data_IF_989133251752
#
_entry.id   IF_989133251752
#
_cell.length_a   1.000
_cell.length_b   1.000
_cell.length_c   1.000
_cell.angle_alpha   90.00
_cell.angle_beta   90.00
_cell.angle_gamma   90.00
#
_symmetry.space_group_name_H-M   'P 1'
#
loop_
_entity.id
_entity.type
_entity.pdbx_description
1 polymer ?
#
# COMPACT_ATOMS: atom_id res chain seq x y z
N UNK A 1 -19.25 -45.30 37.20
CA UNK A 1 -18.21 -44.61 37.18
C UNK A 1 -17.17 -44.40 35.92
N UNK A 2 -17.57 -43.11 35.02
CA UNK A 2 -17.52 -42.79 33.78
C UNK A 2 -16.66 -41.77 34.12
N UNK A 3 -15.39 -41.76 33.40
CA UNK A 3 -14.42 -40.47 33.27
C UNK A 3 -14.70 -39.93 32.13
N UNK A 4 -15.26 -38.71 31.99
CA UNK A 4 -15.35 -37.74 31.22
C UNK A 4 -13.60 -37.29 30.71
N UNK A 5 -13.71 -37.99 29.48
CA UNK A 5 -12.32 -37.01 28.89
C UNK A 5 -12.97 -35.37 28.15
N UNK A 6 -12.42 -34.54 28.91
CA UNK A 6 -12.48 -33.30 28.16
C UNK A 6 -11.42 -33.56 26.98
N UNK A 7 -12.12 -32.94 25.81
CA UNK A 7 -11.00 -32.89 24.76
C UNK A 7 -11.07 -31.55 24.18
N UNK A 8 -9.56 -30.95 25.04
CA UNK A 8 -9.15 -29.57 24.50
C UNK A 8 -9.13 -29.67 23.20
N UNK A 9 -10.28 -28.53 22.95
CA UNK A 9 -10.35 -28.26 21.37
C UNK A 9 -9.22 -27.17 20.98
N UNK A 10 -8.16 -27.43 20.37
CA UNK A 10 -6.97 -26.54 19.88
C UNK A 10 -7.49 -25.34 18.91
N UNK A 11 -7.98 -24.38 18.96
CA UNK A 11 -8.43 -23.41 18.19
C UNK A 11 -7.72 -23.15 17.28
N UNK A 12 -6.57 -23.60 16.72
CA UNK A 12 -5.81 -22.90 15.59
C UNK A 12 -6.70 -22.58 14.95
N UNK A 13 -6.68 -21.14 14.68
CA UNK A 13 -7.33 -20.36 13.57
C UNK A 13 -6.71 -20.19 12.35
N UNK A 14 -6.83 -21.19 11.32
CA UNK A 14 -6.36 -21.28 10.38
C UNK A 14 -6.39 -19.41 9.36
N UNK A 15 -4.81 -19.10 9.29
CA UNK A 15 -5.25 -18.13 8.59
C UNK A 15 -5.50 -18.08 7.03
N UNK A 16 -6.60 -17.88 6.77
CA UNK A 16 -6.96 -17.54 5.35
C UNK A 16 -6.64 -16.67 4.88
N UNK A 17 -5.48 -17.06 4.09
CA UNK A 17 -4.97 -15.90 3.22
C UNK A 17 -5.78 -16.00 1.63
N UNK A 18 -6.35 -14.48 1.36
CA UNK A 18 -6.75 -14.54 -0.02
C UNK A 18 -6.38 -15.02 -0.74
N UNK A 19 -6.96 -15.81 -2.04
CA UNK A 19 -6.40 -15.89 -2.80
C UNK A 19 -5.61 -14.87 -4.05
N UNK A 20 -4.41 -14.71 -4.31
CA UNK A 20 -3.55 -13.61 -5.58
C UNK A 20 -5.16 -12.72 -6.30
N UNK A 21 -5.98 -13.94 -7.13
CA UNK A 21 -6.79 -13.26 -7.82
C UNK A 21 -7.76 -12.62 -7.37
N UNK A 22 -8.04 -12.45 -5.80
CA UNK A 22 -9.13 -12.03 -5.14
C UNK A 22 -8.77 -10.68 -4.68
N UNK A 23 -7.45 -10.72 -4.21
CA UNK A 23 -6.66 -9.07 -3.93
C UNK A 23 -6.75 -8.20 -4.80
N UNK A 24 -6.22 -9.41 -6.26
CA UNK A 24 -6.42 -8.58 -7.79
C UNK A 24 -7.43 -7.96 -7.65
N UNK A 25 -8.50 -8.76 -7.57
CA UNK A 25 -9.62 -8.34 -8.21
C UNK A 25 -10.12 -6.93 -7.57
N UNK A 26 -9.83 -7.11 -6.24
CA UNK A 26 -10.37 -6.05 -5.35
C UNK A 26 -9.50 -4.55 -5.80
N UNK A 27 -8.19 -4.78 -6.17
CA UNK A 27 -7.89 -3.64 -6.58
C UNK A 27 -8.00 -3.17 -7.66
N UNK A 28 -8.53 -3.79 -8.78
CA UNK A 28 -9.14 -3.63 -9.77
C UNK A 28 -10.35 -3.17 -9.40
N UNK A 29 -11.63 -3.22 -8.84
CA UNK A 29 -12.15 -2.54 -8.51
C UNK A 29 -12.36 -1.55 -7.66
N UNK A 30 -11.33 -1.39 -6.60
CA UNK A 30 -10.85 0.03 -5.89
C UNK A 30 -10.13 1.05 -6.83
N UNK A 31 -9.69 0.72 -8.12
CA UNK A 31 -8.80 1.42 -8.85
C UNK A 31 -9.93 2.08 -9.91
N UNK A 32 -10.96 1.23 -10.47
CA UNK A 32 -11.92 1.81 -10.95
C UNK A 32 -12.58 2.87 -9.89
N UNK A 33 -12.79 3.16 -9.07
CA UNK A 33 -13.34 3.98 -8.06
C UNK A 33 -12.31 5.26 -8.01
N UNK A 34 -11.01 4.90 -8.09
CA UNK A 34 -10.00 5.58 -7.51
C UNK A 34 -9.78 6.50 -8.67
N UNK A 35 -9.60 6.13 -9.77
CA UNK A 35 -9.23 6.37 -11.47
C UNK A 35 -10.30 7.11 -11.85
N UNK A 36 -11.86 6.53 -11.63
CA UNK A 36 -12.90 7.26 -12.18
C UNK A 36 -12.65 8.56 -11.87
N UNK A 37 -13.57 9.00 -12.90
CA UNK A 37 -13.98 10.53 -13.18
C UNK A 37 -14.25 11.75 -11.77
N UNK A 38 -13.00 11.70 -10.64
CA UNK A 38 -13.59 12.37 -9.40
C UNK A 38 -13.12 13.60 -9.47
N UNK A 39 -14.48 14.44 -9.51
CA UNK A 39 -13.85 15.92 -9.60
C UNK A 39 -13.77 16.58 -7.89
N UNK A 40 -13.27 15.68 -7.40
CA UNK A 40 -12.97 15.82 -5.89
C UNK A 40 -11.86 14.92 -5.55
N UNK A 41 -11.00 15.16 -4.23
CA UNK A 41 -10.14 14.43 -4.21
C UNK A 41 -11.03 13.03 -3.12
N UNK A 42 -9.96 12.15 -2.95
CA UNK A 42 -10.63 11.17 -2.06
C UNK A 42 -9.70 10.63 -1.42
N UNK A 43 -9.66 10.49 -0.27
CA UNK A 43 -9.51 9.34 1.06
C UNK A 43 -10.10 8.17 0.96
N UNK A 44 -9.15 6.88 0.69
CA UNK A 44 -9.84 5.70 1.40
C UNK A 44 -8.54 5.07 2.64
N UNK A 45 -9.50 4.58 3.41
CA UNK A 45 -9.05 4.08 5.01
C UNK A 45 -8.80 2.24 4.38
N UNK A 46 -7.84 1.60 4.33
CA UNK A 46 -7.62 0.48 4.65
C UNK A 46 -7.28 -0.20 5.84
N UNK A 47 -8.37 -0.39 6.52
CA UNK A 47 -8.15 -1.04 8.25
C UNK A 47 -8.79 -2.55 7.72
N UNK A 48 -7.43 -3.57 8.05
CA UNK A 48 -7.47 -5.10 8.05
C UNK A 48 -7.28 -5.32 9.57
N UNK A 49 -8.47 -5.95 9.82
CA UNK A 49 -8.61 -6.84 11.24
C UNK A 49 -7.40 -8.18 10.53
N UNK A 50 -6.49 -8.58 11.83
CA UNK A 50 -5.68 -10.24 11.26
C UNK A 50 -6.87 -11.14 11.20
N UNK A 51 -7.35 -12.07 10.95
CA UNK A 51 -5.69 -12.33 9.96
C UNK A 51 -6.30 -12.62 8.59
N UNK A 52 -7.08 -11.01 8.17
CA UNK A 52 -6.72 -11.04 6.51
C UNK A 52 -6.05 -9.94 5.91
N UNK A 53 -5.16 -11.29 5.04
CA UNK A 53 -4.35 -10.68 3.88
C UNK A 53 -2.89 -9.80 4.63
N UNK A 54 -2.34 -9.55 3.39
CA UNK A 54 -1.23 -8.45 3.15
C UNK A 54 -1.78 -7.57 2.60
N UNK A 55 -2.02 -6.26 3.72
CA UNK A 55 -2.27 -4.60 2.81
C UNK A 55 -1.58 -4.32 2.35
N UNK A 56 -0.12 -4.73 2.40
CA UNK A 56 1.08 -4.49 1.43
C UNK A 56 0.83 -4.60 0.06
N UNK A 57 0.37 -6.06 -0.01
CA UNK A 57 0.15 -6.51 -1.04
C UNK A 57 -1.11 -5.61 -2.01
N UNK A 58 -2.44 -5.36 -1.14
CA UNK A 58 -3.23 -4.46 -2.00
C UNK A 58 -3.03 -3.64 -2.31
N UNK A 59 -2.11 -2.78 -1.46
CA UNK A 59 -1.62 -1.61 -1.77
C UNK A 59 -0.68 -1.52 -3.05
N UNK A 60 0.23 -2.32 -3.13
CA UNK A 60 1.49 -2.32 -4.27
C UNK A 60 0.70 -2.83 -5.47
N UNK A 61 -0.74 -3.39 -5.60
CA UNK A 61 -1.42 -3.73 -6.67
C UNK A 61 -2.14 -2.58 -7.21
N UNK A 62 -2.30 -1.70 -6.27
CA UNK A 62 -3.07 -0.43 -6.97
C UNK A 62 -2.11 0.36 -7.48
N UNK A 63 -0.89 0.46 -6.86
CA UNK A 63 0.37 1.17 -7.50
C UNK A 63 0.55 0.57 -8.29
N UNK A 64 0.39 -0.54 -8.67
CA UNK A 64 0.72 -1.20 -10.26
C UNK A 64 0.10 -0.87 -10.81
N UNK A 65 -1.33 -1.22 -10.80
CA UNK A 65 -2.41 -0.84 -11.80
C UNK A 65 -2.49 0.54 -12.19
N UNK A 66 -1.92 1.69 -11.28
CA UNK A 66 -2.05 3.13 -11.65
C UNK A 66 -0.63 3.87 -12.45
N UNK A 67 0.74 3.18 -11.42
CA UNK A 67 1.65 3.79 -12.54
C UNK A 67 2.11 2.80 -13.66
N UNK A 68 2.54 1.70 -13.76
CA UNK A 68 2.84 0.42 -14.27
C UNK A 68 1.41 0.68 -15.08
N UNK A 69 0.64 0.32 -15.32
CA UNK A 69 -0.52 -0.49 -16.16
C UNK A 69 -0.94 1.35 -17.07
N UNK A 70 -1.62 1.96 -16.25
CA UNK A 70 -2.07 3.01 -16.50
C UNK A 70 -1.53 4.12 -16.74
N UNK A 71 0.04 4.30 -16.81
CA UNK A 71 1.07 5.70 -16.61
C UNK A 71 0.59 6.72 -16.02
N UNK A 72 -0.08 6.59 -15.17
CA UNK A 72 -0.32 7.75 -14.24
C UNK A 72 0.36 7.83 -12.65
N UNK A 73 0.61 8.81 -12.86
CA UNK A 73 1.91 9.29 -11.72
C UNK A 73 1.47 9.11 -10.09
N UNK A 74 2.04 8.59 -9.76
CA UNK A 74 1.55 7.66 -8.16
C UNK A 74 2.76 7.97 -6.92
N UNK A 75 2.61 8.14 -5.73
CA UNK A 75 3.86 7.92 -4.88
C UNK A 75 3.00 6.97 -3.69
N UNK A 76 3.83 6.64 -3.36
CA UNK A 76 4.39 5.51 -1.60
C UNK A 76 5.49 5.80 -0.90
N UNK A 77 4.67 5.91 0.59
CA UNK A 77 5.23 6.43 1.44
C UNK A 77 5.41 4.98 2.00
N UNK A 78 6.21 4.39 2.42
CA UNK A 78 6.71 3.22 2.94
C UNK A 78 8.19 2.99 4.28
N UNK A 79 7.89 3.65 5.47
CA UNK A 79 8.76 4.22 6.32
C UNK A 79 9.28 2.83 6.75
N UNK A 80 8.91 1.95 7.04
CA UNK A 80 9.33 0.61 7.35
C UNK A 80 9.61 -0.80 6.13
N UNK A 81 9.37 0.03 5.48
CA UNK A 81 10.14 -1.00 4.19
C UNK A 81 10.85 -0.46 3.28
N UNK A 82 12.53 -0.63 3.29
CA UNK A 82 13.29 -0.64 1.95
C UNK A 82 13.21 -0.06 0.82
N UNK A 83 13.51 0.86 -0.05
CA UNK A 83 12.75 1.24 -1.69
C UNK A 83 13.32 -0.41 -1.91
N UNK A 84 14.30 -0.96 -1.84
CA UNK A 84 14.61 -2.47 -2.45
C UNK A 84 13.77 -3.31 -2.19
N UNK A 85 12.99 -3.02 -1.33
CA UNK A 85 12.36 -4.38 -0.59
C UNK A 85 10.42 -4.10 -1.38
N UNK A 86 10.34 -2.60 -1.48
CA UNK A 86 9.35 -1.92 -2.61
C UNK A 86 9.21 -2.72 -3.88
N UNK A 87 10.47 -2.42 -4.68
CA UNK A 87 10.59 -2.48 -5.86
C UNK A 87 10.73 -3.81 -6.28
N UNK A 88 11.28 -4.73 -5.51
CA UNK A 88 11.22 -6.36 -5.33
C UNK A 88 9.64 -7.01 -5.55
N UNK A 89 9.06 -6.10 -4.54
CA UNK A 89 7.91 -7.06 -4.22
C UNK A 89 7.03 -6.43 -5.82
N UNK A 90 6.86 -5.17 -6.06
CA UNK A 90 6.44 -4.76 -7.32
C UNK A 90 6.52 -5.77 -8.63
N UNK A 91 8.15 -5.65 -8.81
CA UNK A 91 8.30 -6.31 -10.05
C UNK A 91 7.90 -8.04 -9.31
N UNK A 92 8.20 -8.71 -8.93
CA UNK A 92 7.35 -9.87 -8.09
C UNK A 92 5.54 -10.05 -8.50
N UNK A 93 4.74 -8.78 -8.56
CA UNK A 93 3.37 -8.98 -8.44
C UNK A 93 3.03 -8.64 -10.21
N UNK A 94 4.19 -7.41 -10.45
CA UNK A 94 4.35 -7.23 -12.08
C UNK A 94 4.59 -8.45 -13.25
N UNK A 95 5.92 -9.31 -12.84
CA UNK A 95 6.16 -10.45 -13.61
C UNK A 95 5.69 -12.06 -12.98
N UNK A 96 4.79 -11.96 -11.91
CA UNK A 96 4.49 -13.28 -11.11
C UNK A 96 5.92 -13.98 -10.73
N UNK A 97 7.26 -13.40 -11.37
CA UNK A 97 7.94 -14.63 -10.30
C UNK A 97 7.99 -14.47 -8.91
N UNK A 98 8.36 -14.95 -8.25
CA UNK A 98 8.38 -15.73 -6.68
C UNK A 98 9.01 -14.31 -6.23
N UNK A 99 8.65 -13.58 -5.10
CA UNK A 99 9.44 -12.34 -4.32
C UNK A 99 10.84 -13.25 -4.07
N UNK A 100 11.12 -14.25 -3.05
CA UNK A 100 11.98 -14.60 -2.71
C UNK A 100 12.92 -15.13 -3.80
N UNK A 101 12.75 -15.61 -5.05
CA UNK A 101 13.59 -15.41 -6.47
C UNK A 101 14.39 -14.29 -6.69
N UNK A 102 13.35 -13.12 -6.73
CA UNK A 102 13.82 -11.86 -6.67
C UNK A 102 15.20 -11.20 -6.01
N UNK A 103 14.68 -11.28 -4.45
CA UNK A 103 15.54 -10.70 -3.61
C UNK A 103 16.60 -11.90 -3.14
N UNK A 104 16.39 -13.13 -3.61
CA UNK A 104 18.14 -13.55 -3.65
C UNK A 104 18.33 -13.83 -4.37
N UNK A 105 18.18 -13.04 -5.51
CA UNK A 105 19.00 -12.87 -6.75
C UNK A 105 19.07 -14.55 -7.73
N UNK A 106 18.47 -15.43 -7.51
CA UNK A 106 18.06 -17.26 -7.68
C UNK A 106 17.56 -16.94 -9.03
N UNK A 107 17.08 -16.09 -9.87
CA UNK A 107 16.47 -16.76 -11.43
C UNK A 107 16.91 -17.70 -12.10
N UNK A 108 16.05 -18.55 -12.31
CA UNK A 108 16.21 -18.95 -13.60
C UNK A 108 15.93 -18.35 -15.44
N UNK A 109 16.84 -19.06 -15.87
CA UNK A 109 16.78 -18.35 -17.46
C UNK A 109 15.13 -17.88 -17.49
N UNK A 110 14.16 -18.69 -17.52
CA UNK A 110 12.97 -18.10 -17.72
C UNK A 110 12.50 -17.14 -16.96
N UNK A 111 12.64 -16.80 -16.07
CA UNK A 111 12.77 -16.04 -14.74
C UNK A 111 13.26 -14.52 -15.25
N UNK A 112 14.56 -15.14 -15.89
CA UNK A 112 15.06 -13.75 -16.84
C UNK A 112 14.56 -12.96 -17.68
N UNK A 113 13.71 -14.39 -18.65
CA UNK A 113 13.05 -13.42 -19.86
C UNK A 113 12.18 -13.08 -19.92
N UNK A 114 10.96 -13.15 -18.89
CA UNK A 114 10.21 -12.59 -18.62
C UNK A 114 10.49 -11.36 -17.49
N UNK A 115 11.90 -11.03 -16.77
CA UNK A 115 11.66 -9.93 -16.25
C UNK A 115 12.34 -8.82 -17.14
N UNK A 116 13.10 -9.05 -18.46
CA UNK A 116 13.26 -8.31 -19.47
C UNK A 116 12.07 -7.86 -19.95
N UNK A 117 11.11 -9.08 -20.72
CA UNK A 117 10.28 -8.38 -21.17
C UNK A 117 8.75 -7.31 -20.37
N UNK A 118 9.34 -7.43 -18.94
CA UNK A 118 8.25 -6.14 -17.95
C UNK A 118 9.25 -5.16 -17.35
N UNK A 119 10.58 -5.72 -17.27
CA UNK A 119 11.19 -4.55 -16.56
C UNK A 119 11.27 -3.16 -17.24
N UNK A 120 10.99 -2.73 -18.53
CA UNK A 120 10.82 -1.53 -19.22
C UNK A 120 9.60 -0.88 -18.90
N UNK A 121 8.68 -1.78 -18.73
CA UNK A 121 7.17 -0.68 -17.69
C UNK A 121 7.30 -0.43 -16.38
N UNK A 122 8.17 -1.30 -15.87
CA UNK A 122 8.33 -0.69 -14.52
C UNK A 122 9.08 0.42 -14.23
N UNK A 123 10.29 -0.04 -15.20
CA UNK A 123 11.55 1.20 -14.74
C UNK A 123 11.17 2.72 -15.42
N UNK A 124 10.40 2.76 -16.27
CA UNK A 124 9.57 3.81 -16.99
C UNK A 124 7.97 4.82 -16.24
N UNK A 125 7.57 3.60 -15.78
CA UNK A 125 6.27 4.00 -14.66
C UNK A 125 6.62 5.40 -14.00
N UNK A 126 5.85 6.68 -14.18
CA UNK A 126 5.73 7.42 -12.85
C UNK A 126 5.53 7.17 -11.84
N UNK A 127 6.10 6.61 -10.78
CA UNK A 127 5.88 5.82 -9.42
C UNK A 127 7.28 6.17 -8.55
N UNK A 128 6.84 7.42 -7.57
CA UNK A 128 7.65 7.90 -6.32
C UNK A 128 7.82 7.17 -5.22
N UNK A 129 8.62 6.74 -4.95
CA UNK A 129 9.12 5.37 -3.53
C UNK A 129 9.63 6.41 -2.50
N UNK A 130 8.82 6.38 -1.68
CA UNK A 130 10.04 7.61 -0.36
C UNK A 130 9.15 6.19 1.01
N UNK A 131 11.11 5.86 1.49
CA UNK A 131 10.80 5.24 1.99
C UNK A 131 11.41 5.85 3.81
N UNK A 132 11.74 7.14 2.81
CA UNK A 132 12.33 8.31 4.71
C UNK A 132 11.36 8.18 5.99
N UNK A 133 11.69 8.06 7.53
CA UNK A 133 10.78 8.38 8.07
C UNK A 133 9.83 9.54 8.32
N UNK A 134 8.87 9.64 7.94
CA UNK A 134 8.00 10.51 7.88
C UNK A 134 7.49 10.93 9.56
N UNK A 135 7.87 11.76 10.18
CA UNK A 135 7.58 12.07 12.01
C UNK A 135 6.59 12.79 12.06
N UNK A 136 5.74 13.48 11.10
CA UNK A 136 4.83 14.37 11.36
C UNK A 136 3.83 14.56 10.04
N UNK A 137 2.47 15.11 10.55
CA UNK A 137 2.01 15.45 9.56
C UNK A 137 2.17 16.57 8.82
N UNK A 138 2.61 17.77 9.21
CA UNK A 138 3.25 18.75 8.33
C UNK A 138 4.36 18.83 7.13
N UNK A 139 5.32 17.37 7.71
CA UNK A 139 6.36 16.77 7.03
C UNK A 139 5.30 16.39 5.62
N UNK A 140 4.94 15.21 5.87
CA UNK A 140 3.85 14.56 4.83
C UNK A 140 3.35 15.31 3.84
N UNK A 141 2.77 16.36 4.56
CA UNK A 141 1.85 17.30 3.54
C UNK A 141 2.74 18.42 2.47
N UNK A 142 4.22 18.48 3.48
CA UNK A 142 4.83 19.23 2.28
C UNK A 142 5.22 18.19 1.37
N UNK A 143 5.77 16.93 1.87
CA UNK A 143 6.06 16.01 0.94
C UNK A 143 5.04 15.26 -0.31
N UNK A 144 4.22 15.56 -0.01
CA UNK A 144 2.71 15.15 -0.89
C UNK A 144 2.28 15.97 -1.97
N UNK A 145 2.88 17.55 -1.36
CA UNK A 145 2.16 18.94 -2.58
C UNK A 145 4.11 19.21 -2.98
N UNK A 146 4.86 18.81 -3.05
CA UNK A 146 5.97 18.85 -4.06
C UNK A 146 5.57 18.00 -4.83
N UNK A 147 5.24 16.25 -4.58
CA UNK A 147 5.43 15.43 -5.50
C UNK A 147 4.27 15.90 -6.29
N UNK A 148 3.05 16.29 -5.82
CA UNK A 148 1.92 16.66 -6.81
C UNK A 148 2.09 17.95 -7.53
N UNK A 149 2.71 19.05 -6.92
CA UNK A 149 3.72 20.63 -7.96
C UNK A 149 4.33 19.63 -9.16
N UNK A 150 5.12 19.16 -8.23
CA UNK A 150 6.46 19.23 -9.50
C UNK A 150 6.36 17.60 -10.59
N UNK A 151 5.37 16.91 -10.03
CA UNK A 151 5.61 15.50 -10.74
C UNK A 151 3.67 14.94 -10.90
N UNK A 152 2.97 16.16 -10.60
CA UNK A 152 1.49 15.69 -11.17
C UNK A 152 0.76 14.38 -10.57
N UNK A 153 1.15 14.21 -9.50
CA UNK A 153 1.13 12.77 -8.61
C UNK A 153 -0.43 12.85 -8.35
N UNK A 154 -1.16 11.50 -8.65
CA UNK A 154 -2.49 11.50 -8.46
C UNK A 154 -2.95 10.57 -7.71
N UNK A 155 -1.96 9.51 -7.46
CA UNK A 155 -2.15 8.59 -6.66
C UNK A 155 -0.87 8.76 -5.34
N UNK A 156 -1.65 8.89 -4.09
CA UNK A 156 -1.08 8.82 -2.49
C UNK A 156 -0.91 7.83 -1.82
N UNK A 157 0.09 6.74 -1.57
CA UNK A 157 -0.05 5.32 -0.57
C UNK A 157 0.54 5.66 0.37
N UNK A 158 0.06 5.51 1.07
CA UNK A 158 0.68 5.75 3.05
C UNK A 158 0.57 4.19 3.53
N UNK A 159 1.62 3.49 3.99
CA UNK A 159 1.82 2.53 4.59
C UNK A 159 1.73 3.12 6.36
N UNK A 160 1.65 2.02 7.19
CA UNK A 160 1.80 2.37 8.26
C UNK A 160 1.72 3.93 8.92
N UNK A 161 0.18 4.49 8.32
CA UNK A 161 -0.30 5.78 9.07
C UNK A 161 -0.03 5.49 10.65
N UNK A 162 -0.48 4.32 11.42
CA UNK A 162 -0.01 4.38 12.72
C UNK A 162 1.21 5.46 13.15
N UNK A 163 2.20 5.38 12.49
CA UNK A 163 3.88 5.56 13.02
C UNK A 163 3.83 6.86 12.65
N UNK A 164 2.53 7.51 11.85
CA UNK A 164 3.06 9.49 11.84
C UNK A 164 2.52 9.88 13.24
N UNK A 165 3.24 11.05 13.37
CA UNK A 165 3.21 11.93 14.93
C UNK A 165 2.02 13.18 14.57
N UNK A 166 0.66 13.33 14.96
CA UNK A 166 0.09 14.08 14.82
C UNK A 166 0.68 15.58 15.46
N UNK A 167 2.17 16.07 14.84
CA UNK A 167 2.22 17.34 14.87
C UNK A 167 2.65 17.99 16.41
N UNK A 168 3.13 16.82 17.27
CA UNK A 168 2.97 16.96 18.58
C UNK A 168 2.01 17.29 19.57
N UNK A 169 0.83 16.95 19.21
CA UNK A 169 -0.61 16.98 19.97
C UNK A 169 -0.04 15.17 20.48
N UNK A 170 -0.71 15.40 22.05
CA UNK A 170 -0.74 13.95 22.84
C UNK A 170 -2.34 13.57 22.41
N UNK A 171 -2.34 12.64 22.55
CA UNK A 171 -4.24 11.55 22.11
C UNK A 171 -3.93 11.05 23.63
N UNK A 172 -5.15 11.00 24.73
CA UNK A 172 -5.48 10.27 25.11
C UNK A 172 -5.87 8.78 25.06
N UNK A 173 -6.67 8.78 23.62
CA UNK A 173 -7.08 7.91 23.11
C UNK A 173 -6.81 7.57 21.65
N UNK A 174 -6.29 6.76 21.14
CA UNK A 174 -5.89 6.56 19.52
C UNK A 174 -6.85 6.57 18.41
N UNK A 175 -8.33 6.40 18.91
CA UNK A 175 -9.43 6.58 18.09
C UNK A 175 -9.30 7.81 17.50
N UNK A 176 -9.20 8.81 18.45
CA UNK A 176 -9.10 10.53 18.52
C UNK A 176 -7.72 11.18 17.75
N UNK A 177 -6.19 10.05 17.82
CA UNK A 177 -5.46 10.60 16.59
C UNK A 177 -6.05 9.69 15.65
N UNK A 178 -6.19 8.72 15.43
CA UNK A 178 -6.83 8.31 13.94
C UNK A 178 -7.66 8.90 13.34
N UNK A 179 -8.88 9.33 14.06
CA UNK A 179 -9.61 10.63 13.33
C UNK A 179 -8.85 12.11 12.93
N UNK A 180 -7.99 12.50 14.03
CA UNK A 180 -7.18 13.56 13.56
C UNK A 180 -6.60 13.35 12.06
N UNK A 181 -5.78 12.09 11.96
CA UNK A 181 -4.74 11.94 11.03
C UNK A 181 -5.66 11.91 9.60
N UNK A 182 -6.72 11.42 9.63
CA UNK A 182 -7.98 10.45 8.81
C UNK A 182 -8.79 12.52 7.96
N UNK A 183 -8.60 13.16 9.23
CA UNK A 183 -9.37 14.59 8.41
C UNK A 183 -8.38 15.18 7.93
N UNK A 184 -7.45 14.84 8.31
CA UNK A 184 -6.11 15.57 7.99
C UNK A 184 -5.78 15.41 6.68
N UNK A 185 -5.45 14.07 6.19
CA UNK A 185 -5.10 13.65 4.98
C UNK A 185 -6.64 13.66 4.10
N UNK A 186 -7.53 13.89 4.30
CA UNK A 186 -8.52 14.06 3.66
C UNK A 186 -8.60 15.58 3.41
N UNK A 187 -8.30 16.44 4.03
CA UNK A 187 -8.48 18.01 4.22
C UNK A 187 -7.14 18.30 2.84
N UNK A 188 -5.96 17.32 2.91
CA UNK A 188 -4.98 17.14 1.81
C UNK A 188 -5.60 16.71 -0.04
N UNK A 189 -6.10 15.97 0.58
CA UNK A 189 -6.75 14.55 -0.79
C UNK A 189 -7.58 16.05 -1.77
N UNK A 190 -8.35 16.82 -0.86
CA UNK A 190 -9.59 17.43 -1.38
C UNK A 190 -8.74 18.73 -1.92
N UNK A 191 -8.02 19.02 -1.15
CA UNK A 191 -6.96 20.83 -1.62
C UNK A 191 -6.26 20.51 -2.69
N UNK A 192 -5.92 18.98 -2.81
CA UNK A 192 -4.99 18.76 -3.75
C UNK A 192 -5.31 17.89 -5.11
N UNK A 193 -6.72 18.06 -4.88
CA UNK A 193 -7.38 17.13 -5.68
C UNK A 193 -7.09 15.58 -6.39
N UNK A 194 -6.73 15.24 -5.34
CA UNK A 194 -5.85 13.53 -5.24
C UNK A 194 -6.21 12.50 -4.79
N UNK A 195 -5.98 11.62 -4.75
CA UNK A 195 -6.63 10.13 -4.04
C UNK A 195 -5.50 9.78 -3.20
N UNK A 196 -5.91 9.28 -1.84
CA UNK A 196 -4.72 9.41 -0.90
C UNK A 196 -5.52 7.87 -0.11
N UNK A 197 -4.75 6.78 -0.52
CA UNK A 197 -5.01 5.40 0.73
C UNK A 197 -3.84 5.43 1.67
N UNK A 198 -4.71 5.54 2.68
CA UNK A 198 -3.71 5.14 4.08
C UNK A 198 -4.17 3.72 4.58
N UNK A 199 -3.09 2.97 4.64
CA UNK A 199 -2.97 1.57 5.16
C UNK A 199 -2.40 1.99 7.10
N UNK A 200 -3.48 1.10 7.50
CA UNK A 200 -3.38 0.90 9.20
C UNK A 200 -2.92 -0.39 9.50
N UNK A 201 -1.80 -0.77 10.32
CA UNK A 201 -1.84 -2.10 10.78
C UNK A 201 -2.68 -2.75 12.21
#
# INVERSE_FOLDING_TARGET
>A
MEQNKNQNQDGTQKKVALPKSAIQQMAENMNQTVLGKQKKGALLFIATQPPVGDNTTLMLYMVKMTAVDNNIPAAIFTPNMANTQTVNRLVAITTGIGYEKIAAGTLEMEDWKTLDENLPHIVNAPLYVDDTQVQTMAELQSKITDLVTAHSVRLVVIDHLDEICADGLAFDDERVRLDYLSRSLKTIAEELTITIIAVEK
#
